data_IF_394718633868
#
_entry.id   IF_394718633868
#
_cell.length_a   1.000
_cell.length_b   1.000
_cell.length_c   1.000
_cell.angle_alpha   90.00
_cell.angle_beta   90.00
_cell.angle_gamma   90.00
#
_symmetry.space_group_name_H-M   'P 1'
#
loop_
_entity.id
_entity.type
_entity.pdbx_description
1 polymer ?
#
# COMPACT_ATOMS: atom_id res chain seq x y z
N UNK A 1 15.68 15.85 14.27
CA UNK A 1 16.93 16.67 14.34
C UNK A 1 16.71 17.94 15.03
N UNK A 2 15.79 18.35 14.39
CA UNK A 2 15.63 19.68 15.70
C UNK A 2 15.91 19.80 16.97
N UNK A 3 15.83 18.79 17.96
CA UNK A 3 15.90 18.89 19.30
C UNK A 3 16.82 18.51 19.74
N UNK A 4 17.94 17.51 18.50
CA UNK A 4 18.90 16.80 18.46
C UNK A 4 20.46 17.83 18.57
N UNK A 5 19.86 18.56 17.83
CA UNK A 5 20.87 19.04 17.02
C UNK A 5 21.04 20.54 17.91
N UNK A 6 19.95 20.94 18.57
CA UNK A 6 19.66 21.73 19.83
C UNK A 6 20.48 21.67 21.28
N UNK A 7 20.57 20.08 21.29
CA UNK A 7 21.44 19.82 22.36
C UNK A 7 23.10 19.83 22.46
N UNK A 8 23.76 20.49 21.17
CA UNK A 8 24.77 20.34 20.71
C UNK A 8 25.64 21.50 21.05
N UNK A 9 26.43 22.12 22.03
CA UNK A 9 27.08 22.97 22.01
C UNK A 9 28.38 23.24 20.61
N UNK A 10 28.24 24.50 20.05
CA UNK A 10 29.04 24.53 19.35
C UNK A 10 29.84 25.28 19.09
N UNK A 11 30.91 25.00 20.18
CA UNK A 11 31.76 25.69 20.71
C UNK A 11 33.45 25.05 20.34
N UNK A 12 33.26 24.45 19.35
CA UNK A 12 34.62 23.87 18.95
C UNK A 12 34.18 23.36 17.12
N UNK A 13 35.17 23.20 15.73
CA UNK A 13 35.48 22.85 14.84
C UNK A 13 34.90 21.38 14.83
N UNK A 14 33.93 20.84 14.90
CA UNK A 14 33.60 19.27 15.09
C UNK A 14 32.69 18.70 13.53
N UNK A 15 33.47 17.91 12.94
CA UNK A 15 33.67 17.28 11.81
C UNK A 15 32.40 16.05 12.19
N UNK A 16 30.71 16.38 11.31
CA UNK A 16 29.71 15.33 11.37
C UNK A 16 30.27 14.41 10.17
N UNK A 17 30.07 12.81 10.36
CA UNK A 17 29.68 12.16 9.65
C UNK A 17 29.06 11.06 9.49
N UNK A 18 28.40 11.88 8.05
CA UNK A 18 27.08 10.80 7.79
C UNK A 18 27.97 9.80 6.62
N UNK A 19 27.11 8.77 7.30
CA UNK A 19 26.83 7.24 6.82
C UNK A 19 26.05 6.90 5.76
N UNK A 20 26.00 6.64 4.54
CA UNK A 20 24.88 7.04 3.47
C UNK A 20 25.16 5.50 2.57
N UNK A 21 24.02 4.96 1.82
CA UNK A 21 24.71 4.33 1.01
C UNK A 21 24.12 5.06 -0.73
N UNK A 22 25.12 4.55 -1.46
CA UNK A 22 24.40 4.73 -2.85
C UNK A 22 23.02 4.02 -2.75
N UNK A 23 22.23 4.14 -3.90
CA UNK A 23 20.86 4.09 -4.25
C UNK A 23 19.85 3.70 -2.84
N UNK A 24 19.92 4.11 -1.71
CA UNK A 24 19.55 4.87 -0.46
C UNK A 24 18.72 6.24 -0.64
N UNK A 25 17.36 6.12 -0.87
CA UNK A 25 16.48 7.11 -0.79
C UNK A 25 16.06 7.71 0.35
N UNK A 26 16.51 7.09 1.30
CA UNK A 26 16.33 8.12 3.07
C UNK A 26 17.90 8.56 3.05
N UNK A 27 19.25 8.09 2.69
CA UNK A 27 20.30 9.14 2.31
C UNK A 27 20.22 10.07 1.93
N UNK A 28 19.43 10.26 0.58
CA UNK A 28 19.48 11.28 -0.44
C UNK A 28 18.87 12.59 0.51
N UNK A 29 16.85 11.48 0.80
CA UNK A 29 16.32 13.26 1.57
C UNK A 29 17.06 13.51 2.91
N UNK A 30 17.78 12.61 3.79
CA UNK A 30 18.43 12.74 5.04
C UNK A 30 19.47 13.96 4.27
N UNK A 31 20.11 13.58 3.81
CA UNK A 31 21.21 14.99 3.24
C UNK A 31 20.40 16.00 3.28
N UNK A 32 19.47 15.93 2.04
CA UNK A 32 18.97 17.28 1.80
C UNK A 32 18.36 18.16 2.73
N UNK A 33 17.98 17.20 3.95
CA UNK A 33 17.15 18.18 4.79
C UNK A 33 18.57 18.57 5.96
N UNK A 34 19.45 17.64 6.06
CA UNK A 34 20.52 18.05 7.15
C UNK A 34 21.26 19.43 5.79
N UNK A 35 21.49 19.28 5.19
CA UNK A 35 22.05 20.73 4.41
C UNK A 35 21.17 21.44 4.54
N UNK A 36 19.93 21.61 4.45
CA UNK A 36 18.74 22.66 4.26
C UNK A 36 18.88 23.48 5.81
N UNK A 37 19.07 22.44 6.64
CA UNK A 37 18.62 23.08 8.14
C UNK A 37 20.14 23.45 8.64
N UNK A 38 21.27 23.17 8.19
CA UNK A 38 22.61 23.54 8.34
C UNK A 38 22.37 25.16 7.77
N UNK A 39 22.20 25.33 6.54
CA UNK A 39 21.89 26.84 5.86
C UNK A 39 21.03 26.90 6.48
N UNK A 40 19.61 27.02 7.36
CA UNK A 40 18.68 27.88 7.58
C UNK A 40 19.26 28.68 9.00
N UNK A 41 19.87 27.52 9.78
CA UNK A 41 20.32 28.31 10.80
C UNK A 41 21.71 28.91 10.78
N UNK A 42 22.35 28.89 9.53
CA UNK A 42 23.72 29.45 9.46
C UNK A 42 24.82 28.80 10.45
N UNK A 43 24.49 27.32 10.12
CA UNK A 43 25.80 26.62 11.05
C UNK A 43 26.49 26.41 10.40
N UNK A 44 28.30 26.67 10.77
CA UNK A 44 29.15 26.51 9.91
C UNK A 44 30.23 25.00 10.33
N UNK A 45 29.37 23.88 9.99
CA UNK A 45 29.16 22.78 10.54
C UNK A 45 30.17 21.54 8.84
N UNK A 46 31.21 20.94 9.18
CA UNK A 46 31.73 20.56 8.07
C UNK A 46 31.05 18.95 8.13
N UNK A 47 30.73 18.34 6.95
CA UNK A 47 29.97 16.90 6.63
C UNK A 47 30.54 16.34 5.85
N UNK A 48 31.17 15.08 6.60
CA UNK A 48 31.71 14.23 5.80
C UNK A 48 31.05 13.24 5.28
N UNK A 49 30.75 12.53 4.00
CA UNK A 49 29.68 12.11 3.69
C UNK A 49 30.39 10.85 3.62
N UNK A 50 30.30 9.58 3.86
CA UNK A 50 30.61 8.29 3.54
C UNK A 50 30.06 7.19 3.24
N UNK A 51 29.59 6.70 1.92
CA UNK A 51 29.17 5.64 1.28
C UNK A 51 30.16 4.28 1.94
N UNK A 52 29.06 3.53 2.90
CA UNK A 52 29.37 1.95 3.71
C UNK A 52 29.46 1.17 2.51
N UNK A 53 29.49 1.27 1.39
CA UNK A 53 29.72 0.47 0.52
C UNK A 53 30.93 0.42 0.22
N UNK A 54 31.54 1.26 0.85
CA UNK A 54 32.97 1.79 0.36
C UNK A 54 33.99 0.64 1.34
N UNK A 55 33.06 0.31 2.94
CA UNK A 55 34.49 -0.19 3.80
C UNK A 55 33.77 -1.61 4.37
N UNK A 56 34.04 -2.40 3.94
CA UNK A 56 33.25 -3.58 4.19
C UNK A 56 33.11 -3.91 5.52
N UNK A 57 33.66 -3.39 6.68
CA UNK A 57 33.80 -2.82 8.12
C UNK A 57 32.28 -1.96 8.49
N UNK A 58 32.53 -0.98 7.63
CA UNK A 58 31.35 -0.36 7.95
C UNK A 58 29.93 -0.63 7.49
N UNK A 59 30.39 -1.42 5.86
CA UNK A 59 28.92 -2.44 5.35
C UNK A 59 28.09 -3.05 6.87
N UNK A 60 28.98 -4.09 7.25
CA UNK A 60 29.05 -5.17 8.13
C UNK A 60 27.73 -4.53 9.21
N UNK A 61 28.68 -3.18 9.64
CA UNK A 61 28.40 -2.91 10.74
C UNK A 61 27.11 -2.07 10.95
N UNK A 62 26.88 -1.54 9.83
CA UNK A 62 25.61 -0.34 9.68
C UNK A 62 24.96 -0.67 8.57
N UNK A 63 24.60 -1.92 7.54
CA UNK A 63 23.78 -1.92 6.08
C UNK A 63 22.28 -1.83 6.93
N UNK A 64 22.38 -2.00 8.17
CA UNK A 64 20.72 -1.59 8.21
C UNK A 64 19.92 -0.50 9.30
N UNK A 65 21.28 0.06 9.09
CA UNK A 65 21.29 1.73 10.00
C UNK A 65 21.08 2.49 9.34
N UNK A 66 21.43 2.80 8.02
CA UNK A 66 21.82 3.78 7.32
C UNK A 66 20.39 5.11 6.86
N UNK A 67 20.63 5.58 6.61
CA UNK A 67 21.88 6.57 7.13
C UNK A 67 22.28 7.41 8.54
N UNK A 68 23.28 7.38 8.74
CA UNK A 68 24.02 7.09 10.55
C UNK A 68 24.64 8.42 10.39
N UNK A 69 24.35 9.48 11.08
CA UNK A 69 24.99 10.60 11.72
C UNK A 69 25.89 9.94 12.71
N UNK A 70 26.87 10.44 12.47
CA UNK A 70 27.78 10.24 13.76
C UNK A 70 28.50 11.19 14.35
N UNK A 71 28.67 12.03 15.24
CA UNK A 71 29.19 12.93 15.61
C UNK A 71 30.77 12.71 16.58
N UNK A 72 31.95 13.25 15.89
CA UNK A 72 33.02 12.67 16.03
C UNK A 72 33.74 11.95 17.87
N UNK A 73 34.14 10.54 17.86
CA UNK A 73 34.69 10.27 18.46
C UNK A 73 36.06 10.00 18.39
N UNK A 74 36.82 10.26 18.97
CA UNK A 74 38.63 10.89 18.68
C UNK A 74 38.50 8.80 18.86
N UNK A 75 39.58 8.64 18.02
CA UNK A 75 40.03 7.24 18.33
C UNK A 75 40.53 6.80 19.34
N UNK A 76 40.06 6.29 19.52
CA UNK A 76 40.11 4.99 21.14
C UNK A 76 40.41 3.43 21.23
N UNK A 77 41.26 3.02 20.34
CA UNK A 77 41.73 1.13 20.61
C UNK A 77 41.46 1.02 21.97
N UNK A 78 40.31 0.37 22.06
CA UNK A 78 40.28 -0.91 23.53
C UNK A 78 39.21 -1.81 22.94
N UNK A 79 40.16 -2.55 22.94
CA UNK A 79 39.80 -4.37 23.01
C UNK A 79 38.83 -4.34 24.41
N UNK A 80 37.37 -4.70 23.85
CA UNK A 80 36.76 -5.54 25.72
C UNK A 80 35.70 -6.45 24.68
N UNK A 81 35.91 -7.90 25.51
CA UNK A 81 35.16 -9.07 24.74
C UNK A 81 33.34 -8.84 25.64
N UNK A 82 32.60 -9.41 24.73
CA UNK A 82 31.17 -9.88 25.20
C UNK A 82 30.96 -11.00 26.04
N UNK A 83 30.44 -11.01 27.32
CA UNK A 83 29.74 -11.79 28.01
C UNK A 83 29.22 -12.50 27.81
N UNK A 84 28.95 -13.71 27.33
CA UNK A 84 27.91 -14.74 26.90
C UNK A 84 27.12 -14.65 28.13
N UNK A 85 25.76 -14.53 28.43
CA UNK A 85 24.68 -15.49 29.15
C UNK A 85 24.25 -15.99 27.94
N UNK A 86 24.28 -17.33 28.40
CA UNK A 86 23.50 -18.28 27.28
C UNK A 86 22.20 -18.67 28.10
N UNK A 87 20.70 -17.99 27.97
CA UNK A 87 19.71 -18.70 28.52
C UNK A 87 19.04 -19.58 27.87
N UNK A 88 19.06 -20.61 28.09
CA UNK A 88 18.80 -21.57 27.56
C UNK A 88 17.07 -21.44 27.68
N UNK A 89 16.78 -21.11 26.33
CA UNK A 89 15.01 -21.00 26.51
C UNK A 89 14.01 -21.94 25.35
N UNK A 90 13.32 -22.96 26.26
CA UNK A 90 12.57 -23.82 25.78
C UNK A 90 11.57 -23.37 24.47
N UNK A 91 11.53 -24.07 23.51
CA UNK A 91 10.86 -24.04 22.27
C UNK A 91 9.90 -23.06 22.16
N UNK A 92 9.07 -22.09 22.74
CA UNK A 92 8.02 -21.60 22.02
C UNK A 92 8.55 -20.65 21.38
N UNK A 93 8.58 -21.14 19.50
CA UNK A 93 8.75 -19.68 18.39
C UNK A 93 7.67 -18.90 18.39
N UNK A 94 7.32 -18.07 19.50
CA UNK A 94 6.52 -16.59 18.95
C UNK A 94 6.95 -15.84 17.57
N UNK A 95 7.17 -16.18 16.73
CA UNK A 95 7.78 -15.89 15.33
C UNK A 95 6.95 -14.31 15.69
N UNK A 96 7.37 -13.21 15.67
CA UNK A 96 7.15 -11.80 15.36
C UNK A 96 8.10 -11.60 13.82
N UNK A 97 6.85 -11.96 12.64
CA UNK A 97 7.61 -11.32 11.70
C UNK A 97 7.02 -10.18 11.35
N UNK A 98 8.21 -9.56 11.12
CA UNK A 98 7.83 -8.37 10.67
C UNK A 98 7.26 -7.99 9.05
N UNK A 99 5.40 -7.81 9.79
CA UNK A 99 4.44 -7.81 8.67
C UNK A 99 4.71 -6.44 7.95
N UNK A 100 5.15 -5.47 7.12
CA UNK A 100 4.49 -4.26 6.75
C UNK A 100 2.87 -4.45 6.42
N UNK A 101 2.23 -3.96 6.66
CA UNK A 101 0.85 -3.56 6.36
C UNK A 101 0.40 -2.36 6.04
N UNK A 102 0.19 -2.25 4.95
CA UNK A 102 -0.77 -0.48 4.38
C UNK A 102 -1.82 -0.59 3.95
N UNK A 103 -3.13 0.22 4.27
CA UNK A 103 -4.29 -0.08 4.01
C UNK A 103 -4.29 1.90 3.32
N UNK A 104 -5.37 1.93 2.27
CA UNK A 104 -5.94 2.86 1.98
C UNK A 104 -7.86 2.74 1.62
N UNK A 105 -8.57 3.59 2.42
CA UNK A 105 -9.70 3.96 1.66
C UNK A 105 -10.43 4.85 0.33
N UNK A 106 -9.61 5.09 -0.01
CA UNK A 106 -9.51 5.22 -1.49
C UNK A 106 -9.38 6.72 -2.16
N UNK A 107 -9.13 6.90 -3.26
CA UNK A 107 -8.71 8.28 -4.04
C UNK A 107 -9.94 8.57 -4.23
N UNK A 108 -10.38 10.17 -3.87
CA UNK A 108 -11.56 10.74 -3.86
C UNK A 108 -11.99 12.28 -3.14
N UNK A 109 -13.07 12.18 -2.14
CA UNK A 109 -13.15 13.74 -1.80
C UNK A 109 -13.70 12.92 -0.07
N UNK A 110 -12.87 12.30 0.28
CA UNK A 110 -12.98 11.93 1.88
C UNK A 110 -13.82 12.62 2.62
N UNK A 111 -14.55 12.30 3.88
CA UNK A 111 -15.05 12.77 5.22
C UNK A 111 -13.61 13.13 6.00
N UNK A 112 -13.82 13.85 6.95
CA UNK A 112 -12.34 13.79 8.23
C UNK A 112 -12.84 12.41 8.74
N UNK A 113 -11.13 12.40 8.76
CA UNK A 113 -11.33 11.22 10.01
C UNK A 113 -10.96 10.00 9.12
N UNK A 114 -10.97 10.05 8.19
CA UNK A 114 -11.02 8.49 7.29
C UNK A 114 -9.71 7.83 7.38
N UNK A 115 -8.57 8.69 7.45
CA UNK A 115 -7.35 8.12 7.91
C UNK A 115 -7.47 7.32 9.06
N UNK A 116 -7.31 7.74 10.25
CA UNK A 116 -8.31 7.08 11.51
C UNK A 116 -8.69 5.47 11.12
N UNK A 117 -9.59 5.84 10.43
CA UNK A 117 -10.79 4.55 9.82
C UNK A 117 -9.60 3.53 9.33
N UNK A 118 -8.83 4.18 8.38
CA UNK A 118 -7.24 3.03 7.66
C UNK A 118 -6.49 2.62 9.35
N UNK A 119 -6.45 3.51 9.89
CA UNK A 119 -5.26 3.03 11.48
C UNK A 119 -6.32 1.75 12.16
N UNK A 120 -7.61 2.11 12.08
CA UNK A 120 -8.36 1.47 13.17
C UNK A 120 -8.56 0.03 12.15
N UNK A 121 -8.33 -0.10 10.94
CA UNK A 121 -8.90 -1.66 10.63
C UNK A 121 -7.45 -2.45 10.74
N UNK A 122 -6.21 -1.18 10.14
CA UNK A 122 -4.62 -2.22 10.87
C UNK A 122 -4.93 -2.93 11.76
N UNK A 123 -5.34 -2.06 12.66
CA UNK A 123 -5.14 -2.66 14.41
C UNK A 123 -6.58 -3.75 14.65
N UNK A 124 -7.22 -3.87 14.01
CA UNK A 124 -8.18 -5.02 13.86
C UNK A 124 -7.85 -6.17 13.19
N UNK A 125 -6.99 -5.74 12.10
CA UNK A 125 -6.63 -7.07 11.17
C UNK A 125 -5.63 -8.35 11.54
N UNK A 126 -5.00 -8.40 12.24
CA UNK A 126 -4.39 -9.10 13.17
C UNK A 126 -2.82 -9.23 11.87
N UNK A 127 -2.83 -8.10 11.31
CA UNK A 127 -1.95 -8.15 10.18
C UNK A 127 -2.25 -8.71 8.76
N UNK A 128 -3.29 -9.00 8.99
CA UNK A 128 -3.63 -9.99 7.50
C UNK A 128 -4.55 -8.84 6.17
N UNK A 129 -3.87 -8.61 5.30
CA UNK A 129 -4.40 -8.17 4.23
C UNK A 129 -6.53 -7.72 4.20
N UNK A 130 -7.15 -9.04 3.86
CA UNK A 130 -8.62 -9.27 3.94
C UNK A 130 -8.81 -8.71 4.90
N UNK A 131 -8.45 -8.98 6.09
CA UNK A 131 -8.99 -8.86 7.86
C UNK A 131 -9.74 -6.88 7.90
N UNK A 132 -8.13 -6.26 7.11
CA UNK A 132 -8.37 -4.91 7.14
C UNK A 132 -9.75 -4.59 5.86
N UNK A 133 -9.31 -4.99 4.95
CA UNK A 133 -10.31 -5.12 3.84
C UNK A 133 -11.95 -5.16 4.61
N UNK A 134 -12.37 -6.53 5.07
CA UNK A 134 -13.67 -6.49 5.75
C UNK A 134 -13.45 -5.88 6.85
N UNK A 135 -12.85 -4.92 7.66
CA UNK A 135 -13.09 -4.46 8.48
C UNK A 135 -13.55 -2.91 7.54
N UNK A 136 -13.15 -2.36 7.02
CA UNK A 136 -13.69 -1.42 5.99
C UNK A 136 -14.92 -1.68 5.17
N UNK A 137 -15.41 -2.65 5.07
CA UNK A 137 -16.57 -3.50 4.07
C UNK A 137 -17.73 -3.16 5.22
N UNK A 138 -17.38 -3.31 6.15
CA UNK A 138 -18.64 -2.86 7.43
C UNK A 138 -18.83 -1.22 7.64
N UNK A 139 -17.65 -0.60 7.64
CA UNK A 139 -18.12 1.12 7.62
C UNK A 139 -18.65 1.36 6.37
N UNK A 140 -19.93 2.40 6.93
CA UNK A 140 -20.73 3.08 6.17
C UNK A 140 -20.08 4.16 5.34
N UNK A 141 -19.06 4.45 5.51
CA UNK A 141 -18.19 6.17 5.11
C UNK A 141 -16.99 5.38 3.63
N UNK A 142 -17.66 3.85 3.65
CA UNK A 142 -16.57 3.58 2.25
C UNK A 142 -17.27 3.13 1.36
N UNK A 143 -17.17 3.00 0.25
CA UNK A 143 -17.80 2.50 -0.93
C UNK A 143 -17.37 1.51 -1.05
N UNK A 144 -17.59 0.12 -0.37
CA UNK A 144 -17.68 -1.23 -0.36
C UNK A 144 -18.38 -1.61 0.54
N UNK A 145 -19.12 -3.21 0.36
CA UNK A 145 -19.65 -3.82 1.08
C UNK A 145 -21.26 -2.64 1.59
N UNK A 146 -21.38 -2.37 3.51
CA UNK A 146 -22.03 -1.71 3.30
C UNK A 146 -21.85 -0.18 3.32
N UNK A 147 -22.33 0.59 2.46
CA UNK A 147 -22.08 1.69 2.11
C UNK A 147 -21.23 2.06 0.84
N UNK A 148 -21.69 0.81 -0.19
CA UNK A 148 -21.24 0.36 -1.45
C UNK A 148 -22.59 1.55 -2.41
N UNK A 149 -21.83 2.41 -3.54
CA UNK A 149 -22.52 3.28 -4.24
C UNK A 149 -23.94 2.05 -5.30
N UNK A 150 -25.06 3.09 -4.96
CA UNK A 150 -26.09 2.24 -5.55
C UNK A 150 -26.51 2.24 -7.31
N UNK A 151 -26.47 1.54 -7.83
CA UNK A 151 -26.85 1.32 -8.99
C UNK A 151 -28.00 1.79 -9.63
N UNK A 152 -27.90 2.20 -11.47
CA UNK A 152 -29.22 2.72 -11.79
C UNK A 152 -30.57 2.34 -11.23
N UNK A 153 -30.26 1.26 -10.77
CA UNK A 153 -31.66 0.43 -10.36
C UNK A 153 -32.16 0.48 -8.88
N UNK A 154 -31.27 1.48 -8.32
CA UNK A 154 -30.91 1.22 -6.82
C UNK A 154 -30.52 0.20 -6.01
N UNK A 155 -30.06 -0.84 -6.61
CA UNK A 155 -29.16 -1.95 -5.85
C UNK A 155 -28.09 -1.83 -5.44
N UNK A 156 -27.36 -2.76 -4.45
CA UNK A 156 -26.04 -2.98 -4.27
C UNK A 156 -25.49 -4.03 -5.81
N UNK A 157 -24.21 -3.75 -6.07
CA UNK A 157 -23.16 -4.54 -6.69
C UNK A 157 -22.06 -4.68 -6.43
N UNK A 158 -21.20 -5.05 -5.40
CA UNK A 158 -19.51 -5.45 -4.93
C UNK A 158 -19.10 -6.33 -5.69
N UNK A 159 -17.64 -5.89 -5.38
CA UNK A 159 -16.22 -6.29 -6.04
C UNK A 159 -15.51 -6.60 -5.22
N UNK A 160 -14.89 -7.81 -5.26
CA UNK A 160 -13.69 -8.11 -4.06
C UNK A 160 -12.70 -8.46 -5.03
N UNK A 161 -11.51 -8.44 -4.30
CA UNK A 161 -10.16 -9.48 -5.05
C UNK A 161 -9.07 -9.79 -4.44
N UNK A 162 -8.50 -10.67 -4.30
CA UNK A 162 -7.67 -10.96 -3.21
C UNK A 162 -5.90 -11.57 -4.07
N UNK A 163 -5.15 -11.19 -4.20
CA UNK A 163 -3.64 -11.54 -4.73
C UNK A 163 -2.52 -11.89 -3.46
N UNK A 164 -1.89 -13.10 -4.04
CA UNK A 164 -0.62 -13.63 -2.90
C UNK A 164 0.11 -14.12 -3.92
N UNK A 165 1.61 -13.74 -3.42
CA UNK A 165 2.44 -14.35 -4.01
C UNK A 165 3.05 -15.49 -4.07
N UNK A 166 2.83 -16.28 -3.33
CA UNK A 166 3.09 -17.93 -3.39
C UNK A 166 2.01 -17.94 -4.68
N UNK A 167 2.76 -19.13 -5.65
CA UNK A 167 2.01 -19.41 -7.11
C UNK A 167 1.25 -18.17 -7.71
N UNK A 168 1.72 -17.34 -7.79
CA UNK A 168 0.70 -15.71 -8.24
C UNK A 168 -0.19 -16.14 -8.52
N UNK A 169 -1.02 -16.57 -7.11
CA UNK A 169 -2.59 -17.09 -7.32
C UNK A 169 -3.64 -15.58 -7.12
N UNK A 170 -4.49 -15.54 -7.98
CA UNK A 170 -5.47 -14.52 -8.22
C UNK A 170 -7.05 -14.96 -7.80
N UNK A 171 -7.60 -14.30 -7.25
CA UNK A 171 -9.23 -14.46 -8.02
C UNK A 171 -9.85 -13.55 -7.32
N UNK A 172 -11.01 -13.16 -7.79
CA UNK A 172 -11.89 -12.09 -7.91
C UNK A 172 -13.41 -12.69 -8.02
N UNK A 173 -14.49 -11.40 -7.15
CA UNK A 173 -15.59 -11.73 -7.44
C UNK A 173 -16.28 -10.15 -7.53
N UNK A 174 -17.70 -10.48 -8.60
CA UNK A 174 -17.94 -9.48 -8.96
C UNK A 174 -19.58 -9.40 -9.04
N UNK A 175 -20.38 -8.16 -9.06
CA UNK A 175 -21.82 -7.98 -8.64
C UNK A 175 -22.20 -8.72 -8.28
N UNK A 176 -21.96 -8.87 -6.74
CA UNK A 176 -22.28 -9.70 -5.20
C UNK A 176 -22.99 -8.44 -5.60
N UNK A 177 -24.54 -9.46 -4.94
CA UNK A 177 -25.70 -8.70 -4.56
C UNK A 177 -25.87 -9.75 -2.80
N UNK A 178 -25.48 -10.57 -2.15
CA UNK A 178 -25.87 -11.04 -0.99
C UNK A 178 -24.69 -11.28 -0.28
N UNK A 179 -23.58 -10.28 -0.01
CA UNK A 179 -22.57 -10.95 0.51
C UNK A 179 -21.64 -9.40 1.16
N UNK A 180 -21.81 -9.93 2.75
CA UNK A 180 -21.09 -8.77 3.89
C UNK A 180 -19.39 -8.12 2.86
N UNK A 181 -19.07 -9.08 2.78
CA UNK A 181 -17.39 -9.79 2.57
C UNK A 181 -16.73 -10.25 1.39
N UNK A 182 -16.90 -9.38 -0.30
CA UNK A 182 -16.48 -9.57 -1.25
C UNK A 182 -15.00 -9.88 -0.97
N UNK A 183 -13.82 -9.02 -0.42
CA UNK A 183 -12.68 -9.72 0.03
C UNK A 183 -12.68 -10.74 0.64
N UNK A 184 -13.20 -11.06 1.27
CA UNK A 184 -13.17 -12.54 1.98
C UNK A 184 -13.17 -13.32 1.06
N UNK A 185 -14.87 -13.57 0.46
CA UNK A 185 -14.82 -14.57 -0.92
C UNK A 185 -13.74 -14.96 -1.41
N UNK A 186 -13.39 -13.55 -2.03
CA UNK A 186 -12.07 -13.69 -3.26
C UNK A 186 -10.85 -14.68 -2.75
N UNK A 187 -10.64 -14.41 -0.89
CA UNK A 187 -9.59 -14.84 -0.87
C UNK A 187 -9.47 -16.72 -0.90
N UNK A 188 -11.07 -16.88 0.20
CA UNK A 188 -11.18 -18.26 0.02
C UNK A 188 -10.89 -18.75 -1.57
N UNK A 189 -11.88 -18.27 -2.67
CA UNK A 189 -11.81 -18.88 -4.03
C UNK A 189 -10.36 -19.05 -3.97
N UNK A 190 -9.32 -18.05 -4.17
CA UNK A 190 -7.97 -18.09 -4.38
C UNK A 190 -7.57 -19.51 -3.10
N UNK A 191 -8.12 -19.35 -2.24
CA UNK A 191 -7.06 -20.74 -1.24
C UNK A 191 -7.90 -21.94 -1.26
N UNK A 192 -8.82 -22.22 -2.03
CA UNK A 192 -9.43 -23.13 -2.10
C UNK A 192 -8.86 -24.54 -3.04
N UNK A 193 -8.34 -25.19 -2.31
CA UNK A 193 -7.84 -26.56 -2.68
C UNK A 193 -8.95 -27.52 -3.37
N UNK A 194 -8.44 -27.91 -5.02
CA UNK A 194 -9.62 -28.73 -5.59
C UNK A 194 -8.94 -30.04 -6.14
N UNK A 195 -9.29 -30.80 -5.51
CA UNK A 195 -8.98 -32.44 -5.85
C UNK A 195 -9.53 -32.80 -7.34
N UNK A 196 -9.41 -31.94 -8.10
CA UNK A 196 -9.87 -32.67 -9.32
C UNK A 196 -9.30 -32.03 -10.95
N UNK A 197 -8.87 -32.86 -11.57
CA UNK A 197 -8.44 -32.15 -12.84
C UNK A 197 -8.55 -31.41 -13.99
N UNK A 198 -9.93 -30.83 -13.47
CA UNK A 198 -10.40 -28.77 -13.83
C UNK A 198 -9.74 -28.09 -13.60
N UNK A 199 -9.49 -26.93 -14.27
CA UNK A 199 -9.01 -25.24 -13.79
C UNK A 199 -9.87 -25.01 -12.88
N UNK A 200 -10.09 -24.63 -11.86
CA UNK A 200 -10.36 -23.80 -11.04
C UNK A 200 -10.56 -22.50 -11.53
N UNK A 201 -11.45 -22.07 -10.96
CA UNK A 201 -12.04 -20.43 -11.94
C UNK A 201 -11.49 -18.91 -11.21
N UNK A 202 -10.98 -18.50 -11.86
CA UNK A 202 -10.19 -16.99 -11.63
C UNK A 202 -11.46 -16.32 -11.07
N UNK A 203 -12.28 -16.04 -11.95
CA UNK A 203 -13.63 -14.90 -11.57
C UNK A 203 -14.77 -15.64 -11.73
N UNK A 204 -15.73 -15.25 -10.73
CA UNK A 204 -16.95 -15.88 -10.84
C UNK A 204 -17.63 -14.65 -10.28
N UNK A 205 -18.72 -14.60 -10.67
CA UNK A 205 -19.80 -13.00 -11.19
C UNK A 205 -21.23 -13.50 -10.25
N UNK A 206 -21.93 -12.19 -10.72
CA UNK A 206 -23.54 -12.23 -10.06
C UNK A 206 -24.05 -13.44 -9.35
N UNK A 207 -24.80 -14.01 -10.04
CA UNK A 207 -25.64 -15.36 -9.00
C UNK A 207 -24.63 -15.99 -8.62
N UNK A 208 -23.62 -16.72 -9.11
CA UNK A 208 -22.77 -17.86 -9.73
C UNK A 208 -21.73 -17.46 -8.15
N UNK A 209 -21.29 -16.01 -8.18
CA UNK A 209 -20.59 -15.93 -6.67
C UNK A 209 -21.71 -15.46 -6.21
N UNK A 210 -22.61 -15.27 -5.38
CA UNK A 210 -23.73 -15.49 -4.78
C UNK A 210 -24.23 -16.70 -3.96
N UNK A 211 -24.02 -17.44 -5.30
CA UNK A 211 -24.11 -18.94 -4.79
C UNK A 211 -22.70 -19.33 -4.46
N UNK A 212 -21.93 -18.74 -4.59
CA UNK A 212 -20.33 -19.81 -3.60
C UNK A 212 -20.09 -18.52 -2.65
N UNK A 213 -20.40 -17.74 -2.57
CA UNK A 213 -20.84 -17.43 -1.19
C UNK A 213 -21.53 -17.97 -0.21
N UNK A 214 -22.69 -18.59 -0.62
CA UNK A 214 -23.09 -19.73 0.42
C UNK A 214 -22.40 -20.87 0.45
N UNK A 215 -21.97 -21.42 -0.39
CA UNK A 215 -20.76 -22.51 -0.57
C UNK A 215 -19.69 -22.52 0.49
N UNK A 216 -18.73 -21.84 0.05
CA UNK A 216 -18.15 -21.18 0.96
C UNK A 216 -17.83 -20.88 2.49
N UNK A 217 -19.13 -20.62 3.03
CA UNK A 217 -20.11 -20.16 4.76
C UNK A 217 -18.97 -18.67 4.80
N UNK A 218 -18.74 -17.78 3.31
CA UNK A 218 -19.18 -16.48 3.81
C UNK A 218 -20.59 -15.82 4.23
N UNK A 219 -20.20 -15.34 5.18
CA UNK A 219 -21.67 -14.55 5.08
C UNK A 219 -22.00 -13.97 4.67
N UNK A 220 -23.42 -14.38 4.46
CA UNK A 220 -23.97 -13.64 3.59
C UNK A 220 -25.32 -12.39 4.06
N UNK A 221 -26.01 -11.87 3.42
CA UNK A 221 -27.32 -10.62 3.41
C UNK A 221 -27.91 -10.35 2.43
N UNK A 222 -28.71 -9.26 2.92
CA UNK A 222 -29.69 -9.01 1.70
C UNK A 222 -29.60 -7.77 1.16
N UNK A 223 -30.15 -7.38 0.16
CA UNK A 223 -29.49 -6.17 -0.57
C UNK A 223 -29.79 -4.53 0.68
N UNK A 224 -31.15 -5.27 1.40
CA UNK A 224 -31.54 -4.16 2.28
C UNK A 224 -30.00 -4.10 3.53
N UNK A 225 -28.97 -5.05 3.89
CA UNK A 225 -28.36 -4.84 4.64
C UNK A 225 -27.43 -4.03 4.20
N UNK A 226 -27.02 -4.11 2.67
CA UNK A 226 -25.86 -3.55 2.52
C UNK A 226 -26.36 -1.72 1.99
N UNK A 227 -27.21 -1.70 1.85
CA UNK A 227 -27.82 -0.10 1.36
C UNK A 227 -27.93 0.84 3.14
N UNK A 228 -27.19 1.87 3.07
CA UNK A 228 -27.10 2.68 3.97
C UNK A 228 -27.73 3.85 3.81
N UNK A 229 -28.15 5.05 4.96
CA UNK A 229 -28.21 6.22 4.74
C UNK A 229 -27.41 7.06 3.64
N UNK A 230 -26.01 6.92 4.08
CA UNK A 230 -24.96 7.27 3.27
C UNK A 230 -25.41 7.16 1.64
N UNK A 231 -25.14 5.96 1.23
CA UNK A 231 -25.26 5.40 0.06
C UNK A 231 -26.23 5.96 -0.77
N UNK A 232 -27.66 6.19 -0.11
CA UNK A 232 -28.75 6.33 -0.84
C UNK A 232 -28.90 8.15 -1.12
N UNK A 233 -28.38 8.57 0.34
CA UNK A 233 -28.29 10.36 -0.24
C UNK A 233 -26.77 10.53 -1.34
N UNK A 234 -25.67 9.92 -0.92
CA UNK A 234 -25.03 9.95 -2.75
C UNK A 234 -26.00 9.54 -3.96
N UNK A 235 -26.55 8.92 -4.23
CA UNK A 235 -27.45 8.37 -5.16
C UNK A 235 -28.40 9.55 -5.62
N UNK A 236 -29.17 9.93 -4.57
CA UNK A 236 -29.82 11.15 -4.51
C UNK A 236 -29.06 12.47 -5.29
N UNK A 237 -28.00 12.76 -4.49
CA UNK A 237 -27.17 13.88 -4.83
C UNK A 237 -26.11 13.38 -5.96
N UNK A 238 -26.23 12.38 -6.59
CA UNK A 238 -25.24 12.20 -7.96
C UNK A 238 -26.58 12.52 -8.92
N UNK A 239 -27.60 12.93 -8.83
CA UNK A 239 -27.97 13.61 -9.93
C UNK A 239 -28.31 15.11 -9.49
N UNK A 240 -27.32 15.27 -8.91
CA UNK A 240 -26.61 16.63 -8.82
C UNK A 240 -25.21 17.22 -9.10
N UNK A 241 -24.29 16.39 -9.77
CA UNK A 241 -23.35 15.69 -9.85
C UNK A 241 -22.50 15.87 -8.44
N UNK A 242 -22.33 15.35 -7.43
CA UNK A 242 -20.73 15.28 -6.69
C UNK A 242 -20.99 13.67 -6.13
N UNK A 243 -19.40 14.00 -6.98
CA UNK A 243 -18.75 12.47 -6.74
C UNK A 243 -17.91 12.09 -5.69
N UNK A 244 -18.12 10.68 -4.99
CA UNK A 244 -17.50 10.43 -4.51
C UNK A 244 -16.75 8.81 -5.21
N UNK A 245 -15.60 8.63 -5.05
CA UNK A 245 -14.65 7.42 -5.87
C UNK A 245 -14.14 6.41 -4.56
N UNK A 246 -14.87 5.29 -3.94
CA UNK A 246 -14.15 5.04 -2.88
C UNK A 246 -13.89 3.41 -3.05
N UNK A 247 -12.37 3.38 -3.77
CA UNK A 247 -12.10 1.75 -3.79
C UNK A 247 -11.37 1.75 -2.26
N UNK A 248 -11.45 0.62 -1.83
CA UNK A 248 -10.73 0.18 -0.12
C UNK A 248 -9.95 -0.87 -1.11
N UNK A 249 -8.58 -0.36 0.08
CA UNK A 249 -7.44 -1.53 -0.37
C UNK A 249 -6.49 -1.81 0.55
N UNK A 250 -5.65 -3.30 0.81
CA UNK A 250 -4.70 -3.19 1.81
C UNK A 250 -3.55 -4.36 0.91
N UNK A 251 -2.65 -3.98 1.19
CA UNK A 251 -1.32 -4.63 0.64
C UNK A 251 -0.49 -5.18 2.18
N UNK A 252 0.23 -6.40 2.27
CA UNK A 252 1.20 -6.94 3.49
C UNK A 252 2.19 -7.27 2.30
N UNK A 253 3.53 -7.32 3.44
CA UNK A 253 4.57 -8.05 2.73
C UNK A 253 5.09 -8.73 4.21
N UNK A 254 5.53 -9.69 3.92
CA UNK A 254 6.32 -10.45 5.36
C UNK A 254 7.50 -9.91 5.35
N UNK A 255 8.67 -10.65 6.65
CA UNK A 255 9.97 -10.24 6.42
C UNK A 255 10.32 -10.89 5.30
N UNK A 256 9.98 -12.66 5.32
CA UNK A 256 10.16 -13.43 4.20
C UNK A 256 9.87 -12.92 2.14
N UNK A 257 9.72 -12.03 2.48
CA UNK A 257 9.53 -12.01 1.18
C UNK A 257 8.13 -11.92 1.01
N UNK A 258 7.13 -12.74 1.80
CA UNK A 258 6.21 -13.52 0.85
C UNK A 258 4.92 -12.14 0.55
N UNK A 259 4.07 -12.01 -0.06
CA UNK A 259 3.01 -10.69 -0.27
C UNK A 259 1.90 -10.99 -0.68
N UNK A 260 1.02 -10.18 -0.52
CA UNK A 260 -0.57 -10.08 -0.41
C UNK A 260 -0.80 -8.87 -0.91
N UNK A 261 -2.17 -8.75 -1.65
CA UNK A 261 -2.83 -7.47 -1.87
C UNK A 261 -4.59 -7.80 -1.68
N UNK A 262 -5.34 -7.09 -0.99
CA UNK A 262 -7.00 -7.20 -1.12
C UNK A 262 -7.46 -5.86 -1.95
N UNK A 263 -8.48 -5.88 -2.19
CA UNK A 263 -9.51 -4.75 -2.80
C UNK A 263 -10.66 -5.46 -2.52
N UNK A 264 -11.73 -4.10 -2.31
CA UNK A 264 -13.00 -4.05 -2.87
C UNK A 264 -13.13 -2.82 -2.77
N UNK A 265 -15.13 -3.06 -3.73
CA UNK A 265 -15.49 -1.51 -4.11
C UNK A 265 -16.89 -1.82 -4.26
N UNK A 266 -17.85 -0.76 -4.39
CA UNK A 266 -19.27 -0.94 -4.56
C UNK A 266 -19.02 -0.26 -6.08
N UNK A 267 -18.31 -0.11 -6.74
CA UNK A 267 -17.95 0.61 -8.16
C UNK A 267 -17.97 2.38 -8.40
N UNK A 268 -19.10 2.73 -9.24
CA UNK A 268 -18.92 3.90 -9.43
C UNK A 268 -20.53 4.46 -9.28
N UNK A 269 -20.67 5.20 -8.67
CA UNK A 269 -22.16 5.55 -8.44
C UNK A 269 -23.09 5.37 -9.72
N UNK A 270 -24.34 5.45 -9.72
CA UNK A 270 -25.39 5.16 -10.59
C UNK A 270 -24.90 3.93 -12.45
N UNK A 271 -23.67 3.14 -11.74
CA UNK A 271 -23.29 1.92 -12.75
C UNK A 271 -24.28 1.28 -12.99
N UNK A 272 -24.40 0.77 -14.51
CA UNK A 272 -25.36 -0.22 -14.86
C UNK A 272 -24.95 -1.71 -14.15
N UNK A 273 -26.15 -1.56 -14.03
CA UNK A 273 -26.57 -3.45 -13.41
C UNK A 273 -25.41 -4.45 -14.17
N UNK A 274 -24.51 -5.35 -13.28
CA UNK A 274 -23.43 -6.05 -13.81
C UNK A 274 -22.19 -5.46 -14.55
N UNK A 275 -22.19 -3.97 -14.18
CA UNK A 275 -20.87 -3.20 -14.61
C UNK A 275 -19.48 -3.70 -13.66
N UNK A 276 -18.20 -4.45 -14.44
CA UNK A 276 -17.47 -4.77 -13.03
C UNK A 276 -15.89 -3.53 -13.30
N UNK A 277 -15.64 -3.58 -12.60
CA UNK A 277 -14.71 -2.07 -12.34
C UNK A 277 -13.12 -3.13 -12.29
N UNK A 278 -12.18 -2.31 -11.94
CA UNK A 278 -10.65 -2.74 -11.83
C UNK A 278 -10.40 -3.71 -11.04
N UNK A 279 -11.18 -3.93 -9.65
CA UNK A 279 -11.31 -4.80 -8.69
C UNK A 279 -10.90 -6.43 -9.75
N UNK A 280 -11.99 -6.40 -10.48
CA UNK A 280 -12.65 -7.95 -10.90
C UNK A 280 -11.16 -8.27 -12.42
N UNK A 281 -10.40 -7.52 -12.75
CA UNK A 281 -9.58 -7.72 -13.70
C UNK A 281 -7.99 -7.98 -13.56
N UNK A 282 -7.34 -9.44 -13.55
CA UNK A 282 -6.60 -9.70 -13.24
C UNK A 282 -4.92 -8.64 -13.67
N UNK A 283 -4.32 -8.08 -12.95
CA UNK A 283 -3.44 -7.10 -13.12
C UNK A 283 -3.67 -5.72 -12.88
N UNK A 284 -4.85 -5.34 -12.56
CA UNK A 284 -5.36 -4.04 -13.01
C UNK A 284 -5.57 -3.40 -11.13
N UNK A 285 -6.23 -3.63 -10.84
CA UNK A 285 -6.42 -3.36 -9.48
C UNK A 285 -5.37 -3.45 -8.47
N UNK A 286 -4.81 -4.99 -8.60
CA UNK A 286 -3.70 -5.17 -7.35
C UNK A 286 -2.89 -6.27 -8.28
N UNK A 287 -1.79 -5.93 -7.35
CA UNK A 287 -0.83 -7.16 -7.93
C UNK A 287 -0.02 -7.42 -6.31
N UNK A 288 0.59 -8.85 -6.61
CA UNK A 288 1.61 -9.22 -5.44
C UNK A 288 2.67 -10.19 -5.82
N UNK A 289 3.57 -9.82 -5.69
CA UNK A 289 4.51 -10.64 -6.34
C UNK A 289 5.74 -11.04 -5.60
N UNK A 290 6.54 -12.21 -5.44
CA UNK A 290 7.83 -11.95 -4.98
C UNK A 290 8.66 -12.60 -6.05
N UNK A 291 9.72 -12.53 -5.89
CA UNK A 291 10.87 -12.51 -6.95
C UNK A 291 12.16 -13.03 -6.56
N UNK A 292 12.90 -14.15 -5.76
CA UNK A 292 13.35 -14.48 -5.41
C UNK A 292 14.97 -14.29 -5.57
N UNK A 293 15.02 -14.03 -7.43
CA UNK A 293 16.32 -13.97 -8.38
C UNK A 293 16.34 -12.36 -7.74
N UNK A 294 15.61 -11.71 -7.83
CA UNK A 294 15.29 -10.62 -7.85
C UNK A 294 15.48 -9.74 -6.51
N UNK A 295 15.57 -10.15 -5.42
CA UNK A 295 15.20 -10.17 -4.25
C UNK A 295 14.20 -9.15 -3.57
N UNK A 296 13.33 -9.47 -3.97
CA UNK A 296 12.16 -8.21 -4.17
C UNK A 296 11.00 -8.49 -4.25
N UNK A 297 10.49 -8.13 -3.11
CA UNK A 297 8.62 -8.60 -3.75
C UNK A 297 8.25 -6.73 -3.37
N UNK A 298 6.82 -6.86 -4.81
CA UNK A 298 6.08 -6.20 -4.90
C UNK A 298 4.71 -6.16 -4.41
N UNK A 299 4.04 -5.67 -3.75
CA UNK A 299 2.29 -5.31 -3.32
C UNK A 299 1.64 -3.94 -3.66
N UNK A 300 0.96 -3.82 -4.69
CA UNK A 300 0.10 -2.85 -5.14
C UNK A 300 -1.29 -3.29 -5.00
N UNK A 301 -1.97 -2.12 -4.28
CA UNK A 301 -3.58 -1.28 -4.64
C UNK A 301 -4.21 -0.26 -5.20
N UNK A 302 -4.92 -0.28 -5.74
CA UNK A 302 -5.30 0.69 -6.61
C UNK A 302 -6.71 1.21 -6.41
N UNK A 303 -7.25 2.61 -6.72
CA UNK A 303 -8.55 3.19 -6.56
C UNK A 303 -8.61 4.46 -7.67
N UNK A 304 -9.81 4.33 -8.23
CA UNK A 304 -9.98 5.45 -9.12
C UNK A 304 -10.68 5.09 -10.36
N UNK A 305 -10.56 5.74 -11.37
CA UNK A 305 -11.49 5.30 -12.24
C UNK A 305 -11.21 3.83 -13.07
N UNK A 306 -11.89 3.01 -12.51
CA UNK A 306 -12.11 1.31 -12.95
C UNK A 306 -11.59 1.15 -14.62
N UNK A 307 -12.48 1.82 -15.42
CA UNK A 307 -12.26 1.71 -16.73
C UNK A 307 -11.31 1.95 -16.94
N UNK A 308 -10.40 3.36 -16.69
CA UNK A 308 -9.07 3.72 -16.87
C UNK A 308 -7.88 2.60 -16.34
N UNK A 309 -8.39 2.40 -15.50
CA UNK A 309 -7.05 1.45 -14.58
C UNK A 309 -7.33 -0.18 -15.04
N UNK A 310 -8.28 -0.63 -15.34
CA UNK A 310 -7.94 -1.92 -16.52
C UNK A 310 -7.39 -1.61 -17.73
N UNK A 311 -7.94 -0.81 -18.53
CA UNK A 311 -7.66 -0.35 -20.23
C UNK A 311 -5.98 -0.75 -19.96
N UNK A 312 -5.32 0.01 -19.06
CA UNK A 312 -3.75 -0.22 -18.59
C UNK A 312 -3.12 -0.90 -17.83
N UNK A 313 -3.89 -2.15 -17.48
CA UNK A 313 -3.32 -2.78 -16.68
C UNK A 313 -2.59 -2.50 -15.46
N UNK A 314 -2.55 -1.62 -15.10
CA UNK A 314 -2.03 -0.41 -13.86
C UNK A 314 -0.79 -1.15 -13.29
N UNK A 315 -1.30 -1.65 -12.63
CA UNK A 315 -0.65 -2.01 -10.67
C UNK A 315 0.49 -3.52 -11.54
N UNK A 316 0.04 -3.98 -12.55
CA UNK A 316 0.52 -5.50 -13.26
C UNK A 316 2.18 -4.47 -14.29
N UNK A 317 1.88 -3.09 -14.39
CA UNK A 317 2.70 -2.59 -15.25
C UNK A 317 3.75 -1.63 -14.37
N UNK A 318 3.39 -0.89 -13.39
CA UNK A 318 3.78 -0.58 -12.19
C UNK A 318 4.92 -2.29 -11.38
N UNK A 319 4.46 -3.01 -11.53
CA UNK A 319 5.07 -3.80 -10.64
C UNK A 319 6.18 -4.11 -11.38
N UNK A 320 6.43 -4.57 -12.90
CA UNK A 320 6.86 -4.92 -14.16
C UNK A 320 8.12 -3.95 -14.31
N UNK A 321 7.83 -2.32 -13.81
CA UNK A 321 8.45 -1.55 -14.12
C UNK A 321 9.58 -1.76 -12.83
N UNK A 322 8.96 -1.74 -11.20
CA UNK A 322 9.68 -2.12 -10.24
C UNK A 322 11.10 -3.04 -10.62
N UNK A 323 10.19 -4.34 -11.01
CA UNK A 323 11.45 -5.73 -11.44
C UNK A 323 12.13 -5.55 -12.45
N UNK A 324 11.99 -4.97 -13.45
CA UNK A 324 12.88 -4.39 -14.52
C UNK A 324 13.56 -3.60 -14.54
N UNK A 325 13.92 -2.81 -13.59
CA UNK A 325 14.58 -1.88 -12.90
C UNK A 325 14.90 -1.69 -11.29
N UNK A 326 15.49 -3.32 -11.05
CA UNK A 326 15.89 -3.23 -9.43
C UNK A 326 16.76 -2.57 -8.49
N UNK A 327 17.92 -1.62 -9.94
CA UNK A 327 18.84 -0.86 -9.04
C UNK A 327 18.60 0.82 -9.15
N UNK A 328 17.44 1.09 -9.77
CA UNK A 328 16.81 2.54 -9.60
C UNK A 328 16.11 2.94 -8.31
N UNK A 329 15.52 4.12 -7.74
CA UNK A 329 14.83 4.17 -6.91
C UNK A 329 13.34 3.92 -6.77
N UNK A 330 12.77 3.02 -6.32
CA UNK A 330 11.29 2.92 -6.32
C UNK A 330 10.26 3.76 -6.87
N UNK A 331 10.59 4.68 -5.91
CA UNK A 331 9.61 6.11 -6.24
C UNK A 331 9.78 6.15 -7.67
N UNK A 332 10.53 6.62 -8.42
CA UNK A 332 10.78 7.60 -9.83
C UNK A 332 10.24 6.16 -10.66
N UNK A 333 10.67 5.06 -10.38
CA UNK A 333 10.22 3.94 -11.46
C UNK A 333 8.58 3.91 -10.91
N UNK A 334 8.06 4.09 -10.22
CA UNK A 334 6.40 4.45 -10.21
C UNK A 334 5.92 5.14 -10.81
N UNK A 335 6.72 6.45 -10.82
CA UNK A 335 6.27 7.87 -11.06
C UNK A 335 6.88 7.66 -12.63
N UNK A 336 7.52 7.56 -13.27
CA UNK A 336 7.74 7.39 -14.55
C UNK A 336 6.86 6.08 -15.13
N UNK A 337 6.14 5.38 -14.25
CA UNK A 337 5.36 3.50 -14.71
C UNK A 337 3.97 4.88 -15.15
N UNK A 338 3.61 5.47 -14.05
CA UNK A 338 2.18 6.11 -14.08
C UNK A 338 2.42 7.21 -15.36
N UNK A 339 3.04 7.79 -15.08
CA UNK A 339 3.12 8.51 -16.53
C UNK A 339 2.88 7.93 -17.68
N UNK A 340 4.23 6.69 -18.42
CA UNK A 340 4.16 6.55 -18.93
C UNK A 340 2.73 5.53 -19.81
N UNK A 341 2.16 4.69 -18.64
CA UNK A 341 1.11 3.91 -18.65
C UNK A 341 -0.29 4.58 -18.32
N UNK A 342 -0.21 4.93 -18.00
CA UNK A 342 -1.99 6.36 -17.54
C UNK A 342 -1.90 7.66 -18.01
N UNK A 343 -0.54 8.53 -17.61
CA UNK A 343 -1.03 10.33 -18.04
C UNK A 343 -0.57 9.94 -19.78
N UNK A 344 -0.07 9.68 -20.11
CA UNK A 344 0.37 9.48 -21.46
C UNK A 344 -0.31 8.46 -22.17
N UNK A 345 -1.01 8.15 -21.66
CA UNK A 345 -1.44 6.85 -22.65
C UNK A 345 -2.40 6.91 -23.40
N UNK A 346 -2.07 6.10 -24.70
CA UNK A 346 -2.90 6.12 -25.78
C UNK A 346 -4.54 5.27 -25.67
N UNK A 347 -4.08 4.41 -25.14
CA UNK A 347 -5.35 3.32 -24.43
C UNK A 347 -6.47 4.15 -23.80
N UNK A 348 -5.98 5.60 -22.99
CA UNK A 348 -7.33 6.16 -22.17
C UNK A 348 -7.50 7.22 -23.35
N UNK A 349 -7.02 7.51 -24.59
CA UNK A 349 -7.85 8.59 -25.42
C UNK A 349 -9.32 8.55 -25.40
N UNK A 350 -10.05 7.73 -25.21
CA UNK A 350 -11.46 8.25 -24.96
C UNK A 350 -12.47 8.59 -23.84
N UNK A 351 -11.16 8.77 -22.47
CA UNK A 351 -11.47 9.31 -21.31
C UNK A 351 -11.13 10.80 -21.11
N UNK A 352 -11.42 11.98 -20.79
CA UNK A 352 -10.88 12.99 -20.67
C UNK A 352 -9.84 13.28 -19.26
N UNK A 353 -9.46 14.34 -19.11
CA UNK A 353 -7.97 14.01 -18.46
C UNK A 353 -9.07 14.36 -16.76
N UNK A 354 -10.22 14.51 -16.50
CA UNK A 354 -11.37 14.83 -15.39
C UNK A 354 -11.45 13.51 -15.25
N UNK A 355 -11.92 12.34 -16.17
CA UNK A 355 -11.96 11.13 -15.96
C UNK A 355 -10.83 10.44 -15.32
N UNK A 356 -9.78 10.63 -15.83
CA UNK A 356 -8.45 10.13 -15.74
C UNK A 356 -8.22 9.65 -14.26
N UNK A 357 -8.48 9.38 -13.70
CA UNK A 357 -8.65 9.55 -12.06
C UNK A 357 -7.97 8.49 -11.22
N UNK A 358 -6.22 8.41 -10.56
CA UNK A 358 -6.30 7.27 -9.91
C UNK A 358 -5.36 7.36 -8.83
N UNK A 359 -4.80 6.36 -7.93
CA UNK A 359 -3.78 6.30 -6.71
C UNK A 359 -3.96 5.11 -6.27
N UNK A 360 -3.17 5.14 -4.89
CA UNK A 360 -2.96 3.79 -4.54
C UNK A 360 -1.88 3.72 -4.03
N UNK A 361 -1.59 2.40 -3.06
CA UNK A 361 -0.70 2.44 -2.34
C UNK A 361 0.12 1.09 -3.21
N UNK A 362 1.79 1.14 -2.70
CA UNK A 362 2.75 0.30 -3.23
C UNK A 362 3.75 -0.01 -2.83
N UNK A 363 3.69 -1.44 -1.80
CA UNK A 363 4.61 -1.77 -0.90
C UNK A 363 5.74 -2.51 -1.94
N UNK A 364 7.15 -2.29 -1.47
CA UNK A 364 8.22 -2.35 -1.75
C UNK A 364 9.08 -3.01 -1.15
N UNK A 365 9.41 -4.18 -1.05
CA UNK A 365 10.52 -4.80 0.12
C UNK A 365 11.79 -5.34 -0.77
N UNK A 366 12.79 -4.85 -0.69
CA UNK A 366 13.84 -5.24 -0.99
C UNK A 366 15.14 -5.30 -0.22
N UNK A 367 15.80 -6.48 -0.31
CA UNK A 367 16.98 -7.02 0.95
C UNK A 367 16.75 -6.26 2.54
N UNK A 368 15.49 -6.67 2.93
CA UNK A 368 14.65 -6.49 4.10
C UNK A 368 14.38 -5.17 4.34
N UNK A 369 14.63 -4.04 3.99
CA UNK A 369 14.32 -3.20 4.07
C UNK A 369 12.77 -3.06 3.16
N UNK A 370 11.89 -2.08 3.46
CA UNK A 370 10.46 -1.50 3.73
C UNK A 370 9.97 -0.02 2.52
N UNK A 371 9.72 -0.01 2.13
CA UNK A 371 9.49 1.21 1.78
C UNK A 371 7.88 1.18 0.87
N UNK A 372 6.81 1.94 1.55
CA UNK A 372 5.32 1.93 0.94
C UNK A 372 5.60 3.55 0.05
N UNK A 373 5.09 3.72 -1.04
CA UNK A 373 4.78 4.96 -1.88
C UNK A 373 3.42 4.79 -2.50
N UNK A 374 2.78 5.98 -1.72
CA UNK A 374 1.45 6.48 -2.03
C UNK A 374 1.62 6.73 -3.22
N UNK A 375 0.66 7.66 -4.02
CA UNK A 375 0.23 8.23 -5.26
C UNK A 375 -0.97 8.50 -5.36
N UNK A 376 -1.53 9.42 -6.09
CA UNK A 376 -3.04 9.90 -6.40
C UNK A 376 -3.03 11.34 -7.43
N UNK A 377 -3.93 11.86 -8.03
CA UNK A 377 -4.31 12.62 -8.84
C UNK A 377 -5.61 12.87 -8.55
N UNK A 378 -6.01 13.17 -7.46
CA UNK A 378 -7.38 13.84 -6.83
C UNK A 378 -7.17 14.17 -5.33
N UNK A 379 -8.51 14.86 -4.89
CA UNK A 379 -8.40 16.52 -3.35
C UNK A 379 -7.49 15.43 -1.98
N UNK A 380 -7.88 13.91 -2.55
CA UNK A 380 -7.08 12.82 -1.07
C UNK A 380 -7.07 11.78 -1.22
N UNK A 381 -6.21 11.30 -0.54
CA UNK A 381 -5.72 9.59 -0.36
C UNK A 381 -5.42 9.31 1.22
N UNK A 382 -6.55 9.01 2.33
CA UNK A 382 -6.46 8.94 3.19
C UNK A 382 -5.64 7.50 3.49
N UNK A 383 -4.74 6.91 4.00
CA UNK A 383 -3.89 5.61 4.34
C UNK A 383 -3.57 5.69 5.56
N UNK A 384 -3.60 4.22 6.61
CA UNK A 384 -2.46 4.23 7.11
C UNK A 384 -1.71 2.94 7.00
N UNK A 385 -0.38 2.45 7.65
CA UNK A 385 0.45 2.08 7.56
C UNK A 385 1.30 1.63 8.68
N UNK A 386 1.35 0.09 8.90
CA UNK A 386 2.35 -0.31 10.32
C UNK A 386 3.54 -1.16 9.68
N UNK A 387 4.85 -1.01 10.59
CA UNK A 387 6.04 -1.89 10.62
C UNK A 387 5.76 -3.01 11.80
N UNK A 388 4.60 -3.54 12.24
CA UNK A 388 4.53 -4.56 13.69
C UNK A 388 4.56 -3.85 14.59
N UNK A 389 4.80 -2.63 14.93
CA UNK A 389 5.31 -1.72 16.32
C UNK A 389 4.43 -0.46 16.45
N UNK A 390 4.45 0.04 14.94
CA UNK A 390 3.56 1.59 14.97
C UNK A 390 2.94 1.77 13.83
N UNK A 391 1.57 2.03 14.14
CA UNK A 391 0.26 2.28 13.19
C UNK A 391 0.74 3.84 13.01
N UNK A 392 1.01 3.92 11.67
CA UNK A 392 1.38 5.54 11.31
C UNK A 392 -0.07 5.74 10.06
N UNK A 393 -0.88 6.88 10.43
CA UNK A 393 -1.88 7.16 9.47
C UNK A 393 -1.39 8.65 8.63
N UNK A 394 -2.08 8.95 7.46
CA UNK A 394 -1.84 9.88 6.52
C UNK A 394 -3.11 10.35 5.60
N UNK A 395 -3.42 11.26 5.68
CA UNK A 395 -4.42 11.98 5.10
C UNK A 395 -3.45 12.71 3.35
N UNK A 396 -2.90 12.21 2.46
CA UNK A 396 -2.02 12.95 1.50
C UNK A 396 -3.57 14.01 0.56
N UNK A 397 -3.32 15.13 0.75
CA UNK A 397 -4.37 16.41 0.43
C UNK A 397 -3.27 16.72 -1.15
N UNK A 398 -4.26 16.78 -2.21
CA UNK A 398 -4.08 17.28 -3.46
C UNK A 398 -4.84 18.02 -3.93
N UNK A 399 -4.79 17.96 -5.44
CA UNK A 399 -5.89 18.59 -6.41
C UNK A 399 -6.54 17.43 -7.53
N UNK A 400 -7.68 18.32 -8.00
CA UNK A 400 -7.87 17.22 -9.65
C UNK A 400 -6.92 17.33 -10.35
N UNK A 401 -5.98 18.13 -10.83
CA UNK A 401 -5.12 18.40 -11.98
C UNK A 401 -3.69 17.71 -11.42
N UNK A 402 -3.09 17.74 -10.36
CA UNK A 402 -1.78 17.54 -10.28
C UNK A 402 -1.52 15.84 -9.80
N UNK A 403 -0.28 15.23 -9.92
CA UNK A 403 0.05 13.51 -8.78
C UNK A 403 0.78 14.40 -8.21
N UNK A 404 0.58 13.24 -7.08
CA UNK A 404 0.93 13.29 -5.59
C UNK A 404 1.62 12.00 -5.51
N UNK A 405 3.17 12.20 -5.42
CA UNK A 405 3.51 10.75 -4.96
C UNK A 405 4.60 10.97 -3.68
N UNK A 406 4.54 10.14 -2.59
CA UNK A 406 4.97 10.08 -1.57
C UNK A 406 5.37 8.68 -0.97
N UNK A 407 6.48 8.71 -0.84
CA UNK A 407 7.59 7.62 -0.04
C UNK A 407 8.01 7.63 1.43
N UNK A 408 7.26 6.38 2.36
CA UNK A 408 7.35 6.33 3.95
C UNK A 408 8.46 5.22 3.68
N UNK A 409 9.41 5.61 4.80
CA UNK A 409 10.56 4.43 5.29
C UNK A 409 9.82 3.56 6.25
N UNK A 410 9.77 2.10 6.13
CA UNK A 410 9.31 1.23 6.72
C UNK A 410 10.46 0.40 7.48
N UNK A 411 11.11 1.06 8.27
CA UNK A 411 12.02 0.47 9.19
C UNK A 411 11.65 -0.87 10.25
N UNK A 412 12.05 -2.12 10.20
CA UNK A 412 11.86 -2.99 11.15
C UNK A 412 13.14 -2.70 11.64
N UNK A 413 12.63 -2.44 12.85
CA UNK A 413 13.47 -1.53 14.54
C UNK A 413 14.40 -2.82 15.13
#
# INVERSE_FOLDING_TARGET
MGMFLSKLSFSSQKVLRLLTSDHCSLCFHFKDDLDRYLKKNNLNVKVDYVDIRSDNTLFEKYKYEVPVLLINERSSKTTARPNRRIVNLSEEVLYIQCIMIAVHCGVGNHLENTDKLCAQSIKESGNECVNAVMFLEKDPRTNCGIGSSLTKNGNVECEGAYMKSDGLLFGAVGALSNCFHPSLLSKNLVLSSHNGNLIWPMVVVGKGADSLAVEMNVPTCTQQDLICKTSELAAKRARLQLESFDTVGSISISESGECEASISSGGVLMKKDGRLGHCTAFGSGIWAEHREEAKMSVAITLSGCGECIVRTRLAEKIAAGLFNNPNDIPLQVVESSVRKYFVDSSVLTPYSSSQRKVGGLIGVQMDGAFELIAFHNTRNLPLAYSSGHKIRRRNLIGSDTEFIYEAFHVNPK
#
